data_IF_322232182872
#
_entry.id   IF_322232182872
#
_cell.length_a   1.000
_cell.length_b   1.000
_cell.length_c   1.000
_cell.angle_alpha   90.00
_cell.angle_beta   90.00
_cell.angle_gamma   90.00
#
_symmetry.space_group_name_H-M   'P 1'
#
loop_
_entity.id
_entity.type
_entity.pdbx_description
1 polymer ?
#
# COMPACT_ATOMS: atom_id res chain seq x y z
N UNK A 1 2.35 1.76 -17.59
CA UNK A 1 2.16 0.62 -16.20
C UNK A 1 0.82 -0.28 -16.52
N UNK A 2 0.49 -1.31 -16.44
CA UNK A 2 -0.38 -2.00 -16.77
C UNK A 2 -1.78 -1.23 -15.91
N UNK A 3 -2.76 -1.28 -17.09
CA UNK A 3 -3.74 -1.71 -16.83
C UNK A 3 -4.74 -2.05 -15.48
N UNK A 4 -4.27 -1.67 -14.40
CA UNK A 4 -4.88 -2.08 -12.88
C UNK A 4 -5.41 -1.42 -12.49
N UNK A 5 -6.87 -1.21 -12.78
CA UNK A 5 -7.55 -0.04 -11.92
C UNK A 5 -7.68 0.32 -10.64
N UNK A 6 -7.17 -0.53 -10.12
CA UNK A 6 -6.43 -0.71 -8.69
C UNK A 6 -6.15 0.43 -8.16
N UNK A 7 -4.83 0.55 -8.82
CA UNK A 7 -4.21 2.01 -8.84
C UNK A 7 -4.66 3.33 -9.09
N UNK A 8 -5.39 3.68 -10.06
CA UNK A 8 -6.60 4.37 -9.97
C UNK A 8 -6.94 4.96 -9.11
N UNK A 9 -7.97 3.92 -8.28
CA UNK A 9 -8.43 3.68 -7.29
C UNK A 9 -8.21 4.10 -6.01
N UNK A 10 -6.50 3.28 -5.64
CA UNK A 10 -5.90 3.67 -4.65
C UNK A 10 -6.04 5.01 -3.96
N UNK A 11 -6.43 4.87 -2.25
CA UNK A 11 -6.34 6.11 -1.96
C UNK A 11 -5.32 6.40 -0.74
N UNK A 12 -4.47 5.44 -0.30
CA UNK A 12 -3.55 5.60 0.66
C UNK A 12 -2.77 4.31 0.19
N UNK A 13 -1.35 4.65 0.47
CA UNK A 13 -0.44 3.38 0.34
C UNK A 13 0.21 3.45 1.84
N UNK A 14 0.38 1.81 2.35
CA UNK A 14 1.20 1.88 3.59
C UNK A 14 2.10 1.27 2.93
N UNK A 15 3.48 1.12 3.81
CA UNK A 15 4.85 0.57 3.90
C UNK A 15 4.14 -0.70 4.83
N UNK A 16 4.59 -1.69 4.10
CA UNK A 16 3.52 -2.90 5.42
C UNK A 16 4.43 -4.68 4.64
N UNK A 17 5.20 -5.27 5.52
CA UNK A 17 5.50 -6.89 5.15
C UNK A 17 4.13 -7.42 5.33
N UNK A 18 4.02 -8.41 5.09
CA UNK A 18 2.85 -9.73 4.37
C UNK A 18 2.60 -9.74 6.42
N UNK A 19 3.31 -10.03 6.71
CA UNK A 19 3.11 -10.36 8.40
C UNK A 19 2.48 -8.53 8.62
N UNK A 20 3.35 -7.97 8.92
CA UNK A 20 2.95 -6.81 9.38
C UNK A 20 1.16 -6.28 8.75
N UNK A 21 0.82 -6.23 7.49
CA UNK A 21 -0.37 -6.17 7.40
C UNK A 21 -1.39 -7.49 7.78
N UNK A 22 -1.21 -8.83 8.11
CA UNK A 22 -1.71 -9.54 8.78
C UNK A 22 -2.20 -8.82 10.04
N UNK A 23 -1.15 -8.85 10.78
CA UNK A 23 -1.19 -8.71 12.16
C UNK A 23 -2.06 -7.07 12.90
N UNK A 24 -1.91 -6.41 11.49
CA UNK A 24 -2.78 -5.03 11.83
C UNK A 24 -4.13 -5.55 11.61
N UNK A 25 -4.82 -6.18 9.83
CA UNK A 25 -5.41 -6.60 9.60
C UNK A 25 -6.65 -7.11 10.66
N UNK A 26 -5.79 -8.35 11.44
CA UNK A 26 -6.62 -9.27 12.38
C UNK A 26 -6.10 -8.91 13.76
N UNK A 27 -5.56 -8.18 14.28
CA UNK A 27 -5.40 -7.93 15.85
C UNK A 27 -5.60 -6.67 15.85
N UNK A 28 -5.77 -5.29 15.56
CA UNK A 28 -6.24 -3.98 15.50
C UNK A 28 -7.70 -4.06 15.92
N UNK A 29 -7.61 -3.70 17.06
CA UNK A 29 -9.02 -3.90 17.53
C UNK A 29 -10.17 -2.85 17.18
N UNK A 30 -9.62 -1.56 16.70
CA UNK A 30 -10.06 -0.58 16.30
C UNK A 30 -10.78 -0.35 14.59
N UNK A 31 -10.21 -1.94 14.17
CA UNK A 31 -10.48 -2.46 12.91
C UNK A 31 -11.86 -2.82 12.66
N UNK A 32 -12.37 -3.22 14.38
CA UNK A 32 -14.14 -4.37 14.31
C UNK A 32 -14.90 -2.91 13.91
N UNK A 33 -15.16 -1.78 13.92
CA UNK A 33 -15.55 -0.60 13.45
C UNK A 33 -16.03 -0.64 12.31
N UNK A 34 -15.36 -1.67 11.14
CA UNK A 34 -15.02 -1.42 9.44
C UNK A 34 -15.37 -2.38 8.95
N UNK A 35 -15.91 -2.71 8.12
CA UNK A 35 -16.24 -3.43 6.91
C UNK A 35 -14.82 -4.18 6.20
N UNK A 36 -14.06 -4.87 6.03
CA UNK A 36 -12.94 -5.18 5.74
C UNK A 36 -13.25 -6.24 4.78
N UNK A 37 -12.81 -5.74 3.34
CA UNK A 37 -13.00 -6.90 2.36
C UNK A 37 -11.68 -7.30 1.75
N UNK A 38 -10.68 -8.02 1.96
CA UNK A 38 -9.52 -8.28 0.88
C UNK A 38 -10.16 -8.11 -0.87
N UNK A 39 -9.18 -7.10 -1.65
CA UNK A 39 -9.73 -7.20 -3.00
C UNK A 39 -9.07 -8.03 -3.95
N UNK A 40 -7.14 -8.68 -3.45
CA UNK A 40 -7.35 -10.21 -4.19
C UNK A 40 -6.10 -10.34 -3.91
N UNK A 41 -4.73 -11.82 -4.35
CA UNK A 41 -4.03 -11.66 -4.14
C UNK A 41 -2.76 -11.10 -4.46
N UNK A 42 -2.83 -9.52 -4.63
CA UNK A 42 -1.52 -8.69 -4.78
C UNK A 42 -1.09 -9.19 -6.03
N UNK A 43 0.11 -7.86 -6.70
CA UNK A 43 1.27 -7.98 -7.80
C UNK A 43 2.48 -7.54 -7.18
N UNK A 44 3.21 -8.05 -8.14
CA UNK A 44 4.53 -8.19 -8.19
C UNK A 44 5.36 -6.72 -9.14
N UNK A 45 5.57 -5.64 -9.28
CA UNK A 45 6.20 -5.21 -9.93
C UNK A 45 7.53 -4.60 -9.61
N UNK A 46 8.44 -5.06 -11.03
CA UNK A 46 10.05 -4.87 -11.16
C UNK A 46 10.01 -3.35 -11.49
N UNK A 47 10.75 -2.36 -10.25
CA UNK A 47 10.55 -0.70 -10.57
C UNK A 47 11.73 -0.22 -11.32
N UNK A 48 13.16 -0.90 -11.40
CA UNK A 48 14.01 -1.39 -11.60
C UNK A 48 15.36 -2.06 -11.58
N UNK A 49 16.41 -1.67 -11.64
CA UNK A 49 17.64 -2.48 -11.58
C UNK A 49 18.77 -1.63 -10.75
N UNK A 50 19.47 -2.53 -9.76
CA UNK A 50 21.02 -1.88 -8.91
C UNK A 50 21.89 -3.03 -9.07
N UNK A 51 23.31 -2.92 -10.56
CA UNK A 51 23.95 -4.06 -10.71
C UNK A 51 23.53 -5.11 -11.43
N UNK A 52 22.65 -5.21 -12.53
CA UNK A 52 21.58 -6.09 -12.78
C UNK A 52 20.86 -6.66 -12.01
N UNK A 53 20.63 -6.54 -10.95
CA UNK A 53 20.04 -7.01 -9.79
C UNK A 53 18.23 -6.62 -9.81
N UNK A 54 16.98 -6.67 -9.53
CA UNK A 54 15.95 -6.39 -9.99
C UNK A 54 15.41 -5.69 -8.66
N UNK A 55 14.93 -4.37 -8.50
CA UNK A 55 14.19 -3.47 -7.35
C UNK A 55 12.83 -4.14 -7.80
N UNK A 56 12.43 -4.89 -6.81
CA UNK A 56 10.81 -5.57 -7.11
C UNK A 56 9.70 -5.14 -5.67
N UNK A 57 9.19 -5.21 -6.03
CA UNK A 57 7.99 -4.29 -5.24
C UNK A 57 6.56 -5.05 -5.27
N UNK A 58 6.18 -5.48 -4.22
CA UNK A 58 5.08 -6.24 -4.22
C UNK A 58 4.04 -5.44 -3.47
N UNK A 59 2.67 -5.27 -4.16
CA UNK A 59 1.33 -4.27 -3.69
C UNK A 59 0.19 -5.50 -3.65
N UNK A 60 -0.75 -5.41 -2.21
CA UNK A 60 -1.71 -5.64 -1.84
C UNK A 60 -2.62 -5.27 -1.53
N UNK A 61 -3.79 -4.74 -1.97
CA UNK A 61 -4.97 -4.30 -1.71
C UNK A 61 -5.96 -4.87 -0.51
N UNK A 62 -6.51 -3.88 -0.04
CA UNK A 62 -7.33 -4.40 1.18
C UNK A 62 -8.64 -3.01 0.89
N UNK A 63 -9.98 -3.28 1.08
CA UNK A 63 -10.85 -2.25 1.63
C UNK A 63 -11.34 -2.07 2.44
N UNK A 64 -11.13 -1.00 3.55
CA UNK A 64 -11.54 -0.66 4.06
C UNK A 64 -12.78 0.32 4.40
N UNK A 65 -14.24 -0.20 4.90
CA UNK A 65 -15.10 0.38 4.01
C UNK A 65 -15.67 0.66 2.56
N UNK A 66 -15.60 1.32 1.69
CA UNK A 66 -15.22 1.60 0.57
C UNK A 66 -13.67 2.56 0.41
N UNK A 67 -12.84 2.49 1.42
CA UNK A 67 -11.39 2.91 0.84
C UNK A 67 -10.63 2.01 0.60
N UNK A 68 -10.46 1.95 -1.09
CA UNK A 68 -9.45 1.28 -0.97
C UNK A 68 -7.78 1.50 -0.27
N UNK A 69 -6.90 0.91 -0.67
CA UNK A 69 -5.68 0.86 0.85
C UNK A 69 -5.20 -0.02 0.05
N UNK A 70 -3.51 0.30 -0.79
CA UNK A 70 -2.53 -0.59 -1.05
C UNK A 70 -1.49 -0.49 -0.07
N UNK A 71 -1.27 -1.63 0.78
CA UNK A 71 0.05 -2.40 0.97
C UNK A 71 0.79 -2.22 0.17
N UNK A 72 2.23 -2.02 0.60
CA UNK A 72 3.00 -2.07 -0.25
C UNK A 72 4.72 -2.43 0.31
N UNK A 73 5.74 -3.24 -0.51
CA UNK A 73 6.73 -3.65 0.30
C UNK A 73 7.86 -4.37 -0.35
N UNK A 74 9.19 -4.08 -0.08
CA UNK A 74 10.07 -4.84 -1.52
C UNK A 74 10.29 -5.89 -1.41
N UNK A 75 10.14 -6.92 -2.25
CA UNK A 75 10.22 -8.45 -2.18
C UNK A 75 11.42 -8.59 -2.69
N UNK A 76 12.59 -7.82 -3.49
CA UNK A 76 13.70 -8.32 -3.66
C UNK A 76 14.56 -8.35 -2.75
N UNK A 77 15.92 -8.86 -2.83
CA UNK A 77 16.99 -9.30 -2.26
C UNK A 77 17.73 -8.13 -1.84
N UNK A 78 17.39 -6.79 -3.12
CA UNK A 78 17.68 -5.44 -3.16
C UNK A 78 17.06 -4.48 -2.94
N UNK A 79 16.89 -3.43 -2.27
CA UNK A 79 15.84 -2.42 -1.45
C UNK A 79 16.69 -1.24 -2.16
N UNK A 80 15.76 -0.21 -3.21
CA UNK A 80 16.55 1.15 -3.20
C UNK A 80 15.19 1.87 -2.99
N UNK A 81 15.02 2.42 -1.85
CA UNK A 81 13.81 3.29 -1.42
C UNK A 81 13.47 4.34 -2.11
N UNK A 82 14.65 4.93 -2.56
CA UNK A 82 15.06 6.25 -3.39
C UNK A 82 14.41 5.81 -4.93
N UNK A 83 14.92 4.88 -5.29
CA UNK A 83 13.86 4.23 -6.59
C UNK A 83 12.20 3.75 -6.77
N UNK A 84 12.60 3.14 -5.11
CA UNK A 84 10.92 3.22 -5.12
C UNK A 84 10.18 4.40 -5.28
N UNK A 85 10.21 5.35 -4.24
CA UNK A 85 9.78 6.45 -4.00
C UNK A 85 9.59 7.33 -5.13
N UNK A 86 10.53 6.95 -5.96
CA UNK A 86 10.34 7.62 -7.66
C UNK A 86 9.87 7.41 -8.10
N UNK A 87 9.02 5.82 -8.46
CA UNK A 87 8.42 5.06 -8.93
C UNK A 87 7.20 5.42 -8.68
N UNK A 88 6.87 5.37 -7.31
CA UNK A 88 5.55 5.20 -6.79
C UNK A 88 5.18 6.76 -7.11
N UNK A 89 6.02 8.18 -6.92
CA UNK A 89 5.09 9.40 -6.96
C UNK A 89 5.21 9.63 -8.39
N UNK A 90 6.08 8.69 -9.64
CA UNK A 90 5.87 9.35 -10.57
C UNK A 90 4.41 8.07 -11.35
N UNK A 91 3.98 7.67 -10.74
CA UNK A 91 2.71 6.35 -11.15
C UNK A 91 1.71 7.04 -10.25
N UNK A 92 1.60 7.05 -9.00
CA UNK A 92 0.34 7.41 -8.18
C UNK A 92 0.32 8.74 -7.66
N UNK A 93 -0.72 9.56 -8.13
CA UNK A 93 -0.71 10.90 -7.79
C UNK A 93 -0.97 10.63 -6.59
N UNK A 94 -1.82 9.82 -5.52
CA UNK A 94 -2.04 9.85 -4.19
C UNK A 94 -0.96 9.93 -3.29
N UNK A 95 0.44 8.98 -3.86
CA UNK A 95 1.42 8.90 -3.52
C UNK A 95 2.60 10.29 -3.37
N UNK A 96 2.32 10.49 -4.63
CA UNK A 96 3.02 12.23 -4.25
C UNK A 96 2.19 13.34 -3.89
N UNK A 97 1.04 13.62 -3.21
CA UNK A 97 0.22 14.23 -2.79
C UNK A 97 0.04 13.71 -1.33
N UNK A 98 1.71 12.71 -1.08
CA UNK A 98 1.89 12.42 0.66
C UNK A 98 0.50 11.39 1.27
N UNK A 99 -0.76 11.20 0.43
CA UNK A 99 -1.51 9.96 1.06
C UNK A 99 -0.55 8.63 0.99
N UNK A 100 0.54 8.63 1.81
CA UNK A 100 1.54 7.56 2.20
C UNK A 100 1.96 7.36 3.39
N UNK A 101 1.89 6.21 4.01
CA UNK A 101 2.18 5.90 5.42
C UNK A 101 3.21 4.97 5.71
N UNK A 102 3.50 4.14 6.60
CA UNK A 102 3.66 2.81 7.22
C UNK A 102 2.72 2.46 8.06
N UNK A 103 2.99 0.86 8.57
CA UNK A 103 2.00 0.64 9.74
C UNK A 103 1.82 1.06 11.03
N UNK A 104 3.44 1.60 11.20
CA UNK A 104 2.96 2.56 13.09
C UNK A 104 2.34 3.48 12.71
N UNK A 105 1.92 3.93 11.50
CA UNK A 105 1.16 5.26 11.62
C UNK A 105 0.18 4.81 10.73
N UNK A 106 -0.66 3.90 11.43
CA UNK A 106 -1.78 3.61 10.55
C UNK A 106 -3.28 4.14 11.40
N UNK A 107 -3.07 5.22 12.29
CA UNK A 107 -4.33 5.41 13.04
C UNK A 107 -4.58 7.02 12.33
N UNK A 108 -3.64 7.57 11.21
CA UNK A 108 -3.84 8.16 10.33
C UNK A 108 -4.28 7.80 9.24
N UNK A 109 -4.64 6.70 9.30
CA UNK A 109 -5.14 6.07 7.77
C UNK A 109 -6.90 5.74 8.03
N UNK A 110 -7.01 5.28 9.32
CA UNK A 110 -8.24 5.32 9.92
C UNK A 110 -8.80 6.35 10.73
N UNK A 111 -8.28 7.49 10.84
CA UNK A 111 -8.71 8.91 10.83
C UNK A 111 -9.47 9.97 9.43
N UNK A 112 -8.45 9.27 8.04
CA UNK A 112 -8.75 9.67 7.13
C UNK A 112 -9.90 9.07 6.48
N UNK A 113 -10.27 7.40 6.52
CA UNK A 113 -11.30 6.93 6.40
C UNK A 113 -12.62 7.23 7.03
N UNK A 114 -12.39 7.49 8.24
CA UNK A 114 -13.38 8.18 9.36
C UNK A 114 -13.75 9.43 8.96
N UNK A 115 -13.36 10.47 8.49
CA UNK A 115 -13.72 11.42 7.73
C UNK A 115 -14.21 11.36 6.31
N UNK A 116 -13.87 10.40 5.43
CA UNK A 116 -14.31 10.48 4.38
C UNK A 116 -15.22 9.78 4.30
N UNK A 117 -15.45 8.47 4.97
CA UNK A 117 -17.07 7.41 4.72
C UNK A 117 -17.17 7.20 6.12
N UNK A 118 -17.18 7.88 7.17
CA UNK A 118 -17.76 7.46 8.29
C UNK A 118 -18.98 7.99 8.43
#
# INVERSE_FOLDING_TARGET
MDSDDRFATTEYFIEATPFEQEALLLRNENLKKYKITQDNMGIVKTIGYLDKRPVCVSFDWTKINACRICFYYSESEVVDWKMIDDSLSKTFSVYREGRRTNVRNFGHVLEYIRQKYG
#
